data_IF_903642591374
#
_entry.id   IF_903642591374
#
_cell.length_a   1.000
_cell.length_b   1.000
_cell.length_c   1.000
_cell.angle_alpha   90.00
_cell.angle_beta   90.00
_cell.angle_gamma   90.00
#
_symmetry.space_group_name_H-M   'P 1'
#
loop_
_entity.id
_entity.type
_entity.pdbx_description
1 polymer ?
#
# COMPACT_ATOMS: atom_id res chain seq x y z
N UNK A 1 -6.04 -17.34 7.32
CA UNK A 1 -5.37 -17.78 7.90
C UNK A 1 -3.54 -17.13 7.70
N UNK A 2 -3.59 -15.87 7.19
CA UNK A 2 -2.90 -14.99 6.64
C UNK A 2 -1.91 -14.23 7.49
N UNK A 3 -2.56 -13.93 8.99
CA UNK A 3 -2.09 -13.47 10.09
C UNK A 3 -1.21 -14.35 10.67
N UNK A 4 -1.18 -15.59 11.10
CA UNK A 4 -0.10 -16.34 11.82
C UNK A 4 1.29 -15.80 11.33
N UNK A 5 1.19 -16.51 9.79
CA UNK A 5 2.26 -16.56 8.86
C UNK A 5 2.99 -15.41 9.10
N UNK A 6 2.69 -13.95 8.75
CA UNK A 6 3.15 -12.96 8.34
C UNK A 6 3.76 -12.25 10.08
N UNK A 7 2.95 -12.89 11.06
CA UNK A 7 3.98 -12.57 12.54
C UNK A 7 4.59 -13.50 12.96
N UNK A 8 4.75 -14.88 12.19
CA UNK A 8 6.03 -15.67 12.41
C UNK A 8 6.83 -15.76 11.30
N UNK A 9 7.13 -14.89 10.95
CA UNK A 9 8.26 -14.34 9.65
C UNK A 9 9.05 -13.17 10.51
N UNK A 10 8.25 -12.18 10.95
CA UNK A 10 8.67 -11.08 12.02
C UNK A 10 9.39 -11.44 12.92
N UNK A 11 8.71 -12.72 13.79
CA UNK A 11 9.27 -13.04 14.62
C UNK A 11 10.60 -14.01 14.24
N UNK A 12 10.97 -14.65 13.21
CA UNK A 12 11.94 -15.47 12.72
C UNK A 12 13.21 -13.93 12.44
N UNK A 13 12.52 -13.14 11.33
CA UNK A 13 13.86 -12.18 11.35
C UNK A 13 14.40 -11.62 12.75
N UNK A 14 13.31 -11.48 13.61
CA UNK A 14 13.52 -10.52 14.98
C UNK A 14 15.00 -11.38 15.52
N UNK A 15 14.65 -12.96 15.62
CA UNK A 15 15.56 -13.56 16.29
C UNK A 15 16.30 -14.29 15.73
N UNK A 16 16.77 -13.40 14.00
CA UNK A 16 18.37 -14.12 13.36
C UNK A 16 19.00 -12.69 13.47
N UNK A 17 18.00 -11.95 13.74
CA UNK A 17 19.25 -10.24 14.07
C UNK A 17 19.49 -10.30 15.48
N UNK A 18 19.06 -10.98 16.46
CA UNK A 18 20.21 -10.83 17.69
C UNK A 18 20.70 -12.34 18.26
N UNK A 19 21.62 -13.09 17.25
CA UNK A 19 22.02 -14.16 17.48
C UNK A 19 23.61 -14.28 17.01
N UNK A 20 24.02 -13.08 16.68
CA UNK A 20 25.57 -12.78 15.62
C UNK A 20 26.32 -11.91 17.15
N UNK A 21 26.75 -12.25 18.32
CA UNK A 21 27.69 -12.04 19.15
C UNK A 21 28.00 -13.07 19.79
N UNK A 22 29.13 -13.45 19.53
CA UNK A 22 29.84 -14.25 20.32
C UNK A 22 31.41 -15.12 19.60
N UNK A 23 32.27 -14.59 19.13
CA UNK A 23 33.32 -15.49 19.08
C UNK A 23 34.81 -14.03 19.11
N UNK A 24 35.34 -14.10 20.07
CA UNK A 24 36.74 -13.88 19.67
C UNK A 24 37.90 -14.54 19.70
N UNK A 25 38.93 -14.40 18.70
CA UNK A 25 40.26 -15.12 18.74
C UNK A 25 41.36 -13.71 17.75
N UNK A 26 42.69 -13.73 18.58
CA UNK A 26 43.34 -13.16 18.22
C UNK A 26 44.37 -12.85 16.63
N UNK A 27 44.76 -11.42 17.49
CA UNK A 27 45.94 -11.28 16.94
C UNK A 27 46.69 -11.86 15.81
N UNK A 28 47.55 -11.69 15.08
CA UNK A 28 49.12 -11.83 14.54
C UNK A 28 49.42 -10.53 13.89
N UNK A 29 50.34 -9.82 14.39
CA UNK A 29 51.36 -8.98 14.08
C UNK A 29 52.12 -9.56 13.33
N UNK A 30 52.37 -8.75 12.53
CA UNK A 30 53.19 -8.88 10.84
C UNK A 30 53.84 -7.35 10.53
N UNK A 31 55.20 -7.62 11.55
CA UNK A 31 55.96 -6.16 11.08
C UNK A 31 56.77 -6.09 9.96
N UNK A 32 56.85 -5.05 8.97
CA UNK A 32 58.01 -5.06 7.67
C UNK A 32 57.76 -3.40 7.54
N UNK A 33 58.40 -2.29 6.98
CA UNK A 33 59.88 -2.48 6.69
C UNK A 33 60.17 -1.07 7.02
N UNK A 34 61.32 -0.59 7.12
CA UNK A 34 61.91 1.20 7.32
C UNK A 34 62.21 1.43 5.39
N UNK A 35 62.28 2.31 5.34
CA UNK A 35 62.61 3.59 4.25
C UNK A 35 62.32 3.19 3.10
N UNK A 36 62.19 4.29 2.01
CA UNK A 36 62.66 5.41 1.15
C UNK A 36 62.12 6.21 0.51
N UNK A 37 62.68 7.66 1.68
CA UNK A 37 61.47 8.57 1.38
C UNK A 37 62.20 9.95 0.51
N UNK A 38 62.75 10.03 -0.39
CA UNK A 38 63.56 10.92 -1.30
C UNK A 38 63.89 10.58 -2.42
N UNK A 39 63.71 10.37 -3.50
CA UNK A 39 63.90 9.48 -4.73
C UNK A 39 62.44 9.73 -5.33
N UNK A 40 61.09 9.17 -4.58
CA UNK A 40 59.96 9.19 -5.15
C UNK A 40 59.41 10.67 -5.57
N UNK A 41 59.63 11.67 -4.81
CA UNK A 41 58.84 12.92 -4.76
C UNK A 41 59.03 13.49 -5.91
N UNK A 42 59.86 13.69 -6.77
CA UNK A 42 60.54 14.31 -8.26
C UNK A 42 60.06 13.72 -9.04
N UNK A 43 59.67 12.44 -8.92
CA UNK A 43 59.23 11.41 -10.11
C UNK A 43 57.80 11.55 -9.89
N UNK A 44 56.47 11.29 -8.60
CA UNK A 44 55.49 11.64 -8.75
C UNK A 44 54.97 13.18 -9.42
N UNK A 45 55.99 14.35 -8.81
CA UNK A 45 55.36 15.88 -9.53
C UNK A 45 55.92 15.59 -11.12
N UNK A 46 56.43 15.12 -11.67
CA UNK A 46 57.27 14.90 -12.95
C UNK A 46 55.42 14.29 -13.70
N UNK A 47 55.21 12.97 -13.31
CA UNK A 47 54.20 12.21 -13.65
C UNK A 47 52.88 12.91 -13.63
N UNK A 48 52.58 13.81 -12.49
CA UNK A 48 51.91 14.53 -11.84
C UNK A 48 51.31 15.70 -13.20
N UNK A 49 52.67 16.57 -13.82
CA UNK A 49 52.20 17.07 -14.73
C UNK A 49 52.34 16.73 -16.14
N UNK A 50 52.94 15.39 -16.50
CA UNK A 50 52.10 15.04 -17.63
C UNK A 50 50.83 14.60 -17.87
N UNK A 51 49.88 13.83 -16.67
CA UNK A 51 48.51 13.79 -16.29
C UNK A 51 47.69 14.73 -16.35
N UNK A 52 48.13 15.97 -15.91
CA UNK A 52 47.53 16.80 -15.61
C UNK A 52 47.94 18.09 -15.15
N UNK A 53 48.77 18.52 -17.01
CA UNK A 53 49.48 19.97 -17.23
C UNK A 53 48.62 21.18 -16.37
N UNK A 54 47.87 21.49 -16.87
CA UNK A 54 47.04 22.62 -16.16
C UNK A 54 47.35 22.68 -14.87
N UNK A 55 46.68 21.62 -13.63
CA UNK A 55 46.70 21.51 -12.29
C UNK A 55 48.29 21.31 -11.63
N UNK A 56 49.02 20.95 -12.36
CA UNK A 56 50.62 20.38 -11.85
C UNK A 56 51.42 21.69 -11.34
N UNK A 57 50.60 22.88 -11.22
CA UNK A 57 51.22 24.05 -10.66
C UNK A 57 50.91 24.36 -9.28
N UNK A 58 49.96 23.47 -9.03
CA UNK A 58 49.15 23.66 -7.45
C UNK A 58 49.79 22.85 -6.47
N UNK A 59 50.23 23.39 -5.36
CA UNK A 59 50.67 21.81 -3.83
C UNK A 59 49.52 21.17 -3.68
N UNK A 60 48.25 21.94 -3.48
CA UNK A 60 47.02 21.09 -2.93
C UNK A 60 46.62 20.08 -3.76
N UNK A 61 46.72 20.19 -5.47
CA UNK A 61 46.30 19.31 -6.42
C UNK A 61 47.37 19.07 -6.39
N UNK A 62 49.28 18.68 -6.13
CA UNK A 62 49.91 17.52 -5.94
C UNK A 62 49.91 16.62 -4.63
N UNK A 63 49.05 17.17 -3.57
CA UNK A 63 48.95 16.52 -2.61
C UNK A 63 48.07 15.69 -2.53
N UNK A 64 47.00 16.05 -3.02
CA UNK A 64 45.55 15.41 -3.89
C UNK A 64 46.33 14.24 -4.64
N UNK A 65 46.91 14.42 -6.02
CA UNK A 65 47.16 13.25 -6.69
C UNK A 65 48.04 12.38 -5.70
N UNK A 66 48.85 12.87 -5.12
CA UNK A 66 50.02 11.72 -4.04
C UNK A 66 48.55 10.67 -3.49
N UNK A 67 47.90 11.80 -2.94
CA UNK A 67 46.74 10.61 -2.01
C UNK A 67 46.17 9.62 -2.89
N UNK A 68 45.60 10.19 -4.27
CA UNK A 68 44.87 9.21 -5.03
C UNK A 68 46.12 8.07 -5.55
N UNK A 69 47.33 8.10 -5.56
CA UNK A 69 48.39 7.54 -5.95
C UNK A 69 48.45 5.97 -4.87
N UNK A 70 48.59 7.22 -3.39
CA UNK A 70 48.35 5.93 -2.36
C UNK A 70 47.33 4.70 -2.44
N UNK A 71 45.90 5.52 -2.94
CA UNK A 71 44.78 4.97 -2.60
C UNK A 71 45.18 3.34 -3.59
N UNK A 72 45.87 4.26 -4.95
CA UNK A 72 45.77 2.97 -5.97
C UNK A 72 46.81 2.08 -5.72
N UNK A 73 47.97 2.31 -4.79
CA UNK A 73 48.69 1.46 -4.24
C UNK A 73 48.43 0.52 -2.99
N UNK A 74 46.99 0.80 -2.54
CA UNK A 74 46.40 0.43 -1.57
C UNK A 74 45.30 -1.25 -1.93
N UNK A 75 45.00 -0.97 -3.59
CA UNK A 75 44.29 -1.84 -4.14
C UNK A 75 45.29 -2.39 -5.10
N UNK A 76 46.61 -2.07 -5.81
CA UNK A 76 47.45 -2.68 -6.46
C UNK A 76 47.92 -3.74 -5.66
N UNK A 77 47.61 -4.73 -5.40
CA UNK A 77 48.44 -5.71 -4.36
C UNK A 77 49.98 -6.66 -5.18
N UNK A 78 49.68 -6.78 -6.86
CA UNK A 78 51.19 -7.09 -7.38
C UNK A 78 52.03 -6.24 -7.66
N UNK A 79 51.56 -4.81 -7.16
CA UNK A 79 52.45 -4.00 -7.61
C UNK A 79 52.94 -3.50 -9.12
N UNK A 80 51.95 -4.14 -10.49
CA UNK A 80 52.15 -3.97 -11.26
C UNK A 80 51.86 -2.82 -12.12
N UNK A 81 51.41 -1.62 -11.43
CA UNK A 81 50.67 -0.17 -11.84
C UNK A 81 49.34 -0.17 -12.97
N UNK A 82 48.38 -1.70 -12.64
CA UNK A 82 46.75 -1.21 -12.94
C UNK A 82 45.92 -2.16 -12.11
N UNK A 83 45.32 -1.48 -11.13
CA UNK A 83 44.18 -2.24 -10.57
C UNK A 83 43.37 -3.67 -11.44
N UNK A 84 43.43 -4.78 -11.05
CA UNK A 84 42.49 -5.77 -11.97
C UNK A 84 41.29 -6.15 -11.50
N UNK A 85 40.20 -7.19 -11.68
CA UNK A 85 39.09 -7.40 -11.14
C UNK A 85 38.94 -7.78 -10.18
N UNK A 86 40.02 -9.13 -9.85
CA UNK A 86 40.18 -9.65 -8.87
C UNK A 86 40.47 -8.66 -7.12
N UNK A 87 41.48 -7.80 -7.68
CA UNK A 87 42.73 -7.12 -6.88
C UNK A 87 41.52 -6.22 -5.94
N UNK A 88 40.58 -5.34 -6.85
CA UNK A 88 39.45 -4.45 -6.54
C UNK A 88 38.48 -5.41 -5.75
N UNK A 89 37.91 -6.65 -5.94
CA UNK A 89 37.34 -7.38 -5.58
C UNK A 89 37.41 -7.77 -3.78
N UNK A 90 38.84 -8.21 -3.49
CA UNK A 90 39.66 -8.06 -2.62
C UNK A 90 39.70 -6.98 -1.79
N UNK A 91 39.87 -5.88 -2.01
CA UNK A 91 40.12 -4.77 -1.27
C UNK A 91 38.53 -4.36 -0.95
N UNK A 92 37.63 -4.29 -1.81
CA UNK A 92 35.74 -3.84 -0.90
C UNK A 92 35.77 -4.93 -0.31
N UNK A 93 36.04 -6.22 0.27
CA UNK A 93 35.75 -7.33 1.38
C UNK A 93 36.40 -7.12 2.35
N UNK A 94 37.84 -6.81 2.02
CA UNK A 94 38.51 -7.05 3.14
C UNK A 94 39.06 -5.63 4.08
N UNK A 95 39.48 -4.47 3.21
CA UNK A 95 39.22 -3.14 3.63
C UNK A 95 38.08 -2.39 4.10
N UNK A 96 37.38 -2.56 3.00
CA UNK A 96 36.03 -1.53 2.85
C UNK A 96 34.85 -2.15 3.42
N UNK A 97 35.13 -3.54 3.86
CA UNK A 97 34.19 -4.70 4.24
C UNK A 97 32.41 -4.71 4.05
N UNK A 98 33.02 -4.55 2.73
CA UNK A 98 31.32 -4.76 1.73
C UNK A 98 31.31 -6.16 1.84
N UNK A 99 29.63 -6.71 2.30
CA UNK A 99 29.30 -8.15 2.04
C UNK A 99 28.64 -8.45 0.37
N UNK A 100 28.86 -7.50 -0.29
CA UNK A 100 28.43 -7.49 -1.69
C UNK A 100 28.69 -6.79 -2.42
N UNK A 101 29.78 -6.73 -3.06
CA UNK A 101 31.05 -5.83 -3.80
C UNK A 101 30.36 -5.13 -5.26
N UNK A 102 29.12 -6.46 -5.40
CA UNK A 102 29.07 -6.37 -7.23
C UNK A 102 28.45 -4.93 -7.82
N UNK A 103 27.89 -4.16 -7.08
CA UNK A 103 27.06 -3.21 -7.86
C UNK A 103 28.57 -1.76 -7.39
N UNK A 104 29.09 -2.07 -6.81
CA UNK A 104 30.43 -1.36 -6.45
C UNK A 104 31.89 -1.40 -7.18
N UNK A 105 31.91 -2.79 -7.75
CA UNK A 105 32.80 -3.49 -9.09
C UNK A 105 32.45 -3.24 -10.02
N UNK A 106 31.32 -3.23 -10.54
CA UNK A 106 30.57 -2.67 -11.61
C UNK A 106 31.10 -1.04 -11.74
N UNK A 107 30.47 -0.33 -10.99
CA UNK A 107 31.22 1.35 -10.93
C UNK A 107 32.24 1.42 -11.19
N UNK A 108 33.43 0.86 -10.28
CA UNK A 108 34.69 0.60 -10.56
C UNK A 108 34.95 0.53 -12.17
N UNK A 109 34.82 -0.61 -12.71
CA UNK A 109 35.20 -1.05 -13.43
C UNK A 109 34.65 -0.54 -15.12
N UNK A 110 33.91 -0.66 -14.88
CA UNK A 110 32.77 -0.25 -16.00
C UNK A 110 32.90 -1.85 -17.17
N UNK A 111 33.38 -1.17 -17.96
CA UNK A 111 34.13 -1.71 -19.49
C UNK A 111 35.38 -1.96 -19.24
N UNK A 112 36.02 -1.03 -18.49
CA UNK A 112 37.09 -1.32 -18.48
C UNK A 112 38.37 -2.50 -16.97
N UNK A 113 38.74 -3.35 -17.37
CA UNK A 113 39.15 -4.70 -16.50
C UNK A 113 40.30 -3.96 -15.43
N UNK A 114 41.20 -2.77 -16.09
CA UNK A 114 42.36 -2.64 -15.15
C UNK A 114 42.32 -1.20 -15.56
N UNK A 115 42.54 -0.76 -13.98
CA UNK A 115 42.53 0.85 -14.06
C UNK A 115 43.71 1.43 -13.37
N UNK A 116 44.34 2.13 -14.23
CA UNK A 116 45.80 2.82 -13.66
C UNK A 116 45.05 3.83 -12.63
N UNK A 117 46.60 4.38 -12.30
CA UNK A 117 46.42 5.45 -11.49
C UNK A 117 46.07 6.88 -12.36
N UNK A 118 46.05 6.78 -13.65
CA UNK A 118 45.46 8.05 -14.75
C UNK A 118 44.16 8.13 -14.55
N UNK A 119 43.66 6.93 -14.80
CA UNK A 119 41.90 6.23 -15.00
C UNK A 119 41.51 6.76 -13.84
N UNK A 120 42.35 6.35 -12.70
CA UNK A 120 41.42 6.61 -10.80
C UNK A 120 41.50 8.45 -10.82
N UNK A 121 42.40 9.13 -11.42
CA UNK A 121 42.77 10.65 -11.13
C UNK A 121 41.53 10.92 -11.57
N UNK A 122 41.58 10.63 -13.09
CA UNK A 122 40.24 11.05 -14.09
C UNK A 122 38.61 10.80 -13.59
N UNK A 123 38.72 9.78 -12.92
CA UNK A 123 37.47 9.65 -12.79
C UNK A 123 36.55 9.98 -11.09
N UNK A 124 38.37 10.21 -10.09
CA UNK A 124 37.90 11.06 -9.47
C UNK A 124 37.75 13.02 -10.27
N UNK A 125 38.38 12.97 -10.66
CA UNK A 125 38.54 14.20 -11.11
C UNK A 125 36.83 14.42 -11.24
N UNK A 126 36.08 14.04 -12.77
CA UNK A 126 35.11 13.89 -13.10
C UNK A 126 33.84 13.64 -12.17
N UNK A 127 33.95 13.15 -10.80
CA UNK A 127 32.58 12.72 -9.92
C UNK A 127 32.48 13.77 -9.48
N UNK A 128 30.86 14.22 -8.87
CA UNK A 128 30.66 15.24 -7.98
C UNK A 128 31.46 15.65 -7.00
N UNK A 129 32.23 15.41 -6.20
CA UNK A 129 32.78 14.87 -5.10
C UNK A 129 33.82 16.08 -5.34
N UNK A 130 34.36 16.15 -6.37
CA UNK A 130 35.48 16.95 -6.85
C UNK A 130 35.11 18.48 -6.50
N UNK A 131 33.87 18.74 -7.02
CA UNK A 131 33.55 20.23 -7.25
C UNK A 131 32.92 20.14 -5.81
N UNK A 132 33.01 19.50 -4.52
CA UNK A 132 32.40 19.87 -3.24
C UNK A 132 32.86 21.19 -2.53
N UNK A 133 31.94 22.11 -2.43
CA UNK A 133 32.21 23.25 -1.15
C UNK A 133 32.19 22.58 0.14
N UNK A 134 32.79 23.32 0.98
CA UNK A 134 33.27 23.27 2.38
C UNK A 134 31.99 22.83 2.93
N UNK A 135 30.41 23.28 2.57
CA UNK A 135 29.48 23.03 3.43
C UNK A 135 29.03 21.79 2.85
N UNK A 136 29.16 21.32 1.62
CA UNK A 136 29.10 20.25 1.31
C UNK A 136 29.81 19.21 2.25
N UNK A 137 30.92 19.35 2.30
CA UNK A 137 31.74 18.21 2.97
C UNK A 137 31.70 17.95 4.55
N UNK A 138 31.17 19.44 5.27
CA UNK A 138 30.66 19.53 6.38
C UNK A 138 29.16 18.43 6.50
N UNK A 139 28.52 18.74 5.84
CA UNK A 139 27.24 18.14 6.00
C UNK A 139 27.37 16.92 5.25
N UNK A 140 28.38 16.16 4.27
CA UNK A 140 28.40 14.76 4.77
C UNK A 140 29.61 14.12 5.88
N UNK A 141 30.37 15.00 6.45
CA UNK A 141 30.59 14.81 7.99
C UNK A 141 29.86 14.22 8.68
N UNK A 142 28.38 14.95 8.90
CA UNK A 142 27.35 15.18 9.77
C UNK A 142 26.77 14.10 9.36
N UNK A 143 26.48 13.60 8.34
CA UNK A 143 25.08 12.94 8.08
C UNK A 143 25.73 11.59 7.46
N UNK A 144 26.61 11.68 6.67
CA UNK A 144 27.19 10.19 6.23
C UNK A 144 28.66 9.29 7.22
N UNK A 145 29.42 10.83 7.43
CA UNK A 145 30.40 9.91 8.83
C UNK A 145 29.57 9.64 9.60
N UNK A 146 28.74 10.61 10.34
CA UNK A 146 28.14 10.90 12.02
C UNK A 146 28.89 11.49 12.73
N UNK A 147 30.25 12.41 12.37
CA UNK A 147 31.23 13.07 12.92
C UNK A 147 30.92 14.59 13.11
N UNK A 148 30.07 15.14 14.18
CA UNK A 148 29.54 16.49 13.89
C UNK A 148 30.45 17.01 14.71
N UNK A 149 31.27 16.58 15.59
CA UNK A 149 31.90 17.33 16.53
C UNK A 149 33.27 17.57 15.86
N UNK A 150 33.44 17.51 14.65
CA UNK A 150 34.81 18.42 13.99
C UNK A 150 34.32 19.36 13.13
N UNK A 151 32.91 19.57 13.06
CA UNK A 151 32.10 20.44 11.56
C UNK A 151 33.45 21.75 12.06
N UNK A 152 33.52 22.43 12.61
CA UNK A 152 34.21 23.73 13.46
C UNK A 152 35.19 23.46 13.02
N UNK A 153 36.32 22.17 12.50
CA UNK A 153 37.61 21.98 12.62
C UNK A 153 37.58 22.07 11.01
N UNK A 154 36.61 21.05 10.15
CA UNK A 154 36.60 21.34 8.91
C UNK A 154 36.60 22.48 8.27
N UNK A 155 35.96 23.73 8.81
CA UNK A 155 35.48 24.64 8.87
C UNK A 155 36.69 25.79 8.36
N UNK A 156 37.37 25.60 9.76
CA UNK A 156 38.29 26.41 9.86
C UNK A 156 39.64 26.52 9.37
N UNK A 157 39.85 24.71 8.63
CA UNK A 157 40.88 24.33 7.57
C UNK A 157 40.71 24.65 6.25
N UNK A 158 39.01 24.59 6.08
CA UNK A 158 38.62 25.04 4.43
C UNK A 158 38.58 23.67 3.54
N UNK A 159 38.03 22.99 4.49
CA UNK A 159 38.63 21.45 3.64
C UNK A 159 37.59 21.08 2.49
N UNK A 160 37.54 21.57 1.63
CA UNK A 160 36.58 21.59 -0.22
C UNK A 160 36.95 19.77 -0.68
N UNK A 161 36.13 19.34 -1.37
CA UNK A 161 35.94 18.27 -2.06
C UNK A 161 37.67 17.71 -2.31
N UNK A 162 38.53 18.81 -2.95
CA UNK A 162 39.49 18.95 -3.58
C UNK A 162 40.44 17.90 -2.69
N UNK A 163 40.07 18.60 -0.77
CA UNK A 163 40.90 17.80 0.15
C UNK A 163 40.85 16.14 0.01
N UNK A 164 39.32 15.71 -0.07
CA UNK A 164 38.85 14.27 0.32
C UNK A 164 39.76 12.91 -0.08
N UNK A 165 40.43 13.01 -1.38
CA UNK A 165 41.92 12.24 -1.32
C UNK A 165 42.84 11.94 0.33
N UNK A 166 43.02 13.32 0.09
CA UNK A 166 43.66 13.71 1.45
C UNK A 166 43.32 13.04 3.00
N UNK A 167 42.01 12.89 2.95
CA UNK A 167 41.27 12.50 4.03
C UNK A 167 41.15 10.68 3.73
N UNK A 168 41.36 10.05 3.03
CA UNK A 168 41.01 8.63 2.74
C UNK A 168 42.20 8.25 3.01
N UNK A 169 43.57 8.69 2.98
CA UNK A 169 45.19 8.33 3.28
C UNK A 169 45.62 8.52 5.24
N UNK A 170 45.82 7.77 5.44
CA UNK A 170 46.55 7.05 6.66
C UNK A 170 47.64 8.40 6.80
N UNK A 171 47.45 9.37 6.94
CA UNK A 171 48.51 10.77 7.06
C UNK A 171 48.17 10.84 8.99
N UNK A 172 48.77 10.28 9.60
CA UNK A 172 48.99 10.65 10.97
C UNK A 172 49.06 12.07 11.39
N UNK A 173 49.98 12.71 11.03
CA UNK A 173 49.99 13.77 10.96
C UNK A 173 49.42 14.59 10.73
N UNK A 174 48.21 14.21 9.38
CA UNK A 174 47.17 15.83 9.34
C UNK A 174 45.95 14.97 10.03
N UNK A 175 45.51 13.61 10.40
CA UNK A 175 44.66 13.80 10.74
C UNK A 175 44.40 14.21 12.64
N UNK A 176 45.87 13.72 12.98
CA UNK A 176 45.73 13.64 14.71
C UNK A 176 46.82 15.46 14.77
N UNK A 177 46.89 16.28 14.48
CA UNK A 177 47.64 17.36 14.45
C UNK A 177 46.80 18.49 14.10
N UNK A 178 46.16 18.05 12.78
CA UNK A 178 45.36 19.10 11.76
C UNK A 178 43.99 19.14 12.07
N UNK A 179 43.79 17.92 12.18
CA UNK A 179 42.11 17.49 12.50
C UNK A 179 41.46 17.67 14.01
N UNK A 180 42.75 17.48 14.73
CA UNK A 180 42.38 16.78 16.08
C UNK A 180 41.56 15.52 16.59
N UNK A 181 41.65 14.44 15.87
CA UNK A 181 40.61 13.11 16.05
C UNK A 181 41.46 12.66 16.83
N UNK A 182 41.62 12.58 18.06
CA UNK A 182 42.32 11.89 19.62
C UNK A 182 41.86 10.45 18.96
N UNK A 183 40.78 10.13 18.70
CA UNK A 183 40.46 8.48 18.86
C UNK A 183 40.64 7.98 17.59
N UNK A 184 41.28 7.12 17.63
CA UNK A 184 41.64 5.64 16.19
C UNK A 184 40.13 5.18 15.80
N UNK A 185 39.25 5.42 16.37
CA UNK A 185 37.77 4.90 15.86
C UNK A 185 37.16 5.93 14.79
N UNK A 186 37.30 7.00 15.11
CA UNK A 186 36.46 8.08 14.53
C UNK A 186 37.68 8.69 12.97
N UNK A 187 38.86 8.05 13.36
CA UNK A 187 40.09 8.66 12.39
C UNK A 187 39.49 7.29 11.36
N UNK A 188 39.74 5.91 11.73
CA UNK A 188 39.38 5.03 11.01
C UNK A 188 38.24 5.06 10.10
N UNK A 189 36.92 5.40 10.74
CA UNK A 189 35.56 5.17 10.60
C UNK A 189 35.53 6.74 9.16
N UNK A 190 36.08 8.19 9.62
CA UNK A 190 36.53 9.14 8.16
C UNK A 190 37.27 8.44 7.48
N UNK A 191 38.75 7.43 7.57
CA UNK A 191 39.10 7.65 6.53
C UNK A 191 38.34 6.55 5.58
N UNK A 192 37.59 5.87 6.00
CA UNK A 192 37.12 4.25 5.27
C UNK A 192 35.94 5.05 4.59
N UNK A 193 35.00 6.09 5.06
CA UNK A 193 34.03 6.76 4.05
C UNK A 193 34.49 7.75 3.85
N UNK A 194 35.24 8.43 3.39
CA UNK A 194 35.99 9.52 2.37
C UNK A 194 37.07 8.12 1.33
N UNK A 195 37.09 7.42 1.44
CA UNK A 195 37.46 5.99 0.71
C UNK A 195 36.57 5.94 -0.54
N UNK A 196 35.60 5.06 0.30
CA UNK A 196 34.42 5.32 -0.16
C UNK A 196 33.69 6.63 -1.42
N UNK A 197 34.03 7.63 -0.74
CA UNK A 197 33.17 8.72 -1.62
C UNK A 197 34.24 9.31 -2.45
N UNK A 198 35.40 8.67 -2.82
CA UNK A 198 36.87 9.03 -3.45
C UNK A 198 36.69 8.02 -4.63
N UNK A 199 36.16 6.87 -4.48
CA UNK A 199 36.35 5.48 -5.13
C UNK A 199 34.96 5.10 -6.16
N UNK A 200 33.46 6.00 -5.22
CA UNK A 200 32.50 5.75 -5.87
C UNK A 200 31.50 6.88 -5.60
N UNK A 201 31.98 7.84 -5.31
CA UNK A 201 31.26 9.17 -5.36
C UNK A 201 30.47 9.80 -4.44
N UNK A 202 29.84 10.67 -4.07
CA UNK A 202 28.86 10.97 -2.97
C UNK A 202 27.50 9.79 -2.76
N UNK A 203 27.47 10.09 -1.22
CA UNK A 203 27.04 8.82 -1.05
C UNK A 203 25.13 9.01 -1.06
N UNK A 204 24.78 7.90 -1.73
CA UNK A 204 23.25 8.07 -2.45
C UNK A 204 22.09 8.72 -1.62
N UNK A 205 22.68 8.77 0.10
CA UNK A 205 21.85 9.35 0.82
C UNK A 205 21.13 11.02 0.86
N UNK A 206 22.63 11.56 -0.31
CA UNK A 206 22.02 12.69 -0.65
C UNK A 206 20.81 12.90 -1.24
N UNK A 207 20.13 11.71 -1.89
CA UNK A 207 18.81 11.51 -2.57
C UNK A 207 17.57 10.82 -1.48
N UNK A 208 18.33 11.02 -0.46
CA UNK A 208 17.35 10.38 1.19
C UNK A 208 16.81 11.61 1.32
N UNK A 209 15.46 12.49 1.01
CA UNK A 209 14.00 12.86 1.92
C UNK A 209 12.78 12.95 0.84
N UNK A 210 13.16 13.42 -0.14
CA UNK A 210 11.65 13.76 -0.75
C UNK A 210 11.09 12.30 -1.61
N UNK A 211 11.93 11.61 -2.08
CA UNK A 211 11.72 10.15 -2.31
C UNK A 211 10.68 9.29 -1.50
N UNK A 212 11.39 9.23 -0.56
CA UNK A 212 11.21 8.23 0.58
C UNK A 212 9.68 8.95 1.46
N UNK A 213 9.94 10.34 1.80
CA UNK A 213 8.97 10.92 2.48
C UNK A 213 7.54 10.80 1.68
N UNK A 214 7.94 11.10 -0.32
CA UNK A 214 7.21 11.35 -0.67
C UNK A 214 5.97 9.95 -1.25
N UNK A 215 6.49 8.79 -0.79
CA UNK A 215 6.10 7.30 -0.86
C UNK A 215 5.57 6.81 0.51
N UNK A 216 5.84 7.86 1.50
CA UNK A 216 5.20 7.88 2.65
C UNK A 216 4.03 8.57 2.54
N UNK A 217 4.42 9.76 2.14
CA UNK A 217 3.33 10.58 2.16
C UNK A 217 1.55 9.81 1.69
N UNK A 218 2.35 8.75 0.27
CA UNK A 218 1.40 8.32 -0.68
C UNK A 218 0.82 7.01 0.10
N UNK A 219 1.80 6.53 1.03
CA UNK A 219 0.62 5.40 1.93
C UNK A 219 -0.25 5.72 2.64
N UNK A 220 0.21 7.10 3.46
CA UNK A 220 -0.88 7.58 4.15
C UNK A 220 -2.11 8.21 3.88
N UNK A 221 -1.73 8.39 2.47
CA UNK A 221 -2.77 9.36 1.67
C UNK A 221 -3.63 8.38 1.38
N UNK A 222 -3.50 6.70 0.48
CA UNK A 222 -3.80 6.01 0.45
C UNK A 222 -4.78 5.23 1.53
N UNK A 223 -3.98 4.93 2.59
CA UNK A 223 -4.61 4.48 4.17
C UNK A 223 -5.98 5.65 4.46
N UNK A 224 -5.86 6.79 4.54
CA UNK A 224 -7.05 7.19 4.52
C UNK A 224 -7.83 7.45 4.23
N UNK A 225 -7.41 7.72 2.92
CA UNK A 225 -8.59 7.52 1.32
C UNK A 225 -9.31 6.19 1.62
N UNK A 226 -8.78 4.90 2.02
CA UNK A 226 -9.04 3.34 2.03
C UNK A 226 -10.03 3.74 3.39
N UNK A 227 -9.31 4.33 4.50
CA UNK A 227 -10.20 4.45 5.54
C UNK A 227 -11.70 5.41 5.38
N UNK A 228 -11.31 6.76 4.61
CA UNK A 228 -12.66 7.17 4.53
C UNK A 228 -14.27 6.99 3.58
N UNK A 229 -12.95 6.20 2.79
CA UNK A 229 -14.17 5.56 1.67
C UNK A 229 -14.83 4.36 2.29
N UNK A 230 -14.38 3.10 3.32
CA UNK A 230 -14.69 2.48 4.22
C UNK A 230 -16.10 2.89 4.65
N UNK A 231 -15.27 4.34 5.50
CA UNK A 231 -16.34 4.94 6.19
C UNK A 231 -17.75 5.48 5.71
N UNK A 232 -17.69 5.92 4.67
CA UNK A 232 -18.73 6.73 3.54
C UNK A 232 -19.16 5.17 2.96
N UNK A 233 -18.86 4.51 2.63
CA UNK A 233 -19.91 3.18 2.12
C UNK A 233 -20.44 2.39 3.25
N UNK A 234 -19.48 2.39 4.50
CA UNK A 234 -20.92 2.04 6.03
C UNK A 234 -21.38 2.84 6.11
N UNK A 235 -21.50 4.20 6.26
CA UNK A 235 -22.69 5.55 6.27
C UNK A 235 -23.73 5.14 5.11
N UNK A 236 -23.26 4.83 3.87
CA UNK A 236 -24.28 4.48 2.44
C UNK A 236 -24.55 3.15 2.75
N UNK A 237 -23.98 2.16 3.65
CA UNK A 237 -24.92 0.54 3.58
C UNK A 237 -25.83 0.93 4.11
N UNK A 238 -25.96 1.62 5.54
CA UNK A 238 -26.79 2.34 6.33
C UNK A 238 -28.56 2.58 5.93
N UNK A 239 -28.24 3.48 4.49
CA UNK A 239 -29.11 3.82 3.45
C UNK A 239 -29.64 2.78 3.10
N UNK A 240 -29.16 2.03 1.81
CA UNK A 240 -29.23 0.63 1.66
C UNK A 240 -29.89 -0.58 2.45
N UNK A 241 -29.21 -0.60 3.95
CA UNK A 241 -30.35 -1.48 4.49
C UNK A 241 -31.65 -0.94 5.21
N UNK A 242 -31.82 0.31 4.96
CA UNK A 242 -33.00 0.69 5.64
C UNK A 242 -34.04 0.74 4.19
N UNK A 243 -33.50 0.90 2.75
CA UNK A 243 -34.14 0.06 1.87
C UNK A 243 -34.51 -1.15 1.84
N UNK A 244 -33.43 -1.96 1.90
CA UNK A 244 -33.67 -3.41 1.74
C UNK A 244 -34.18 -4.16 2.96
N UNK A 245 -34.72 -3.45 4.12
CA UNK A 245 -35.36 -3.88 5.13
C UNK A 245 -37.16 -3.48 4.97
N UNK A 246 -36.85 -2.16 4.28
CA UNK A 246 -38.50 -1.66 3.86
C UNK A 246 -39.23 -2.34 2.90
N UNK A 247 -38.39 -3.26 1.84
CA UNK A 247 -38.52 -4.09 0.48
C UNK A 247 -39.06 -5.65 1.65
N UNK A 248 -38.29 -5.70 2.32
CA UNK A 248 -38.10 -6.81 3.01
C UNK A 248 -39.87 -6.97 4.26
N UNK A 249 -40.10 -5.57 4.55
CA UNK A 249 -41.24 -5.74 5.14
C UNK A 249 -42.21 -5.89 4.67
N UNK A 250 -42.23 -5.05 3.25
CA UNK A 250 -42.82 -4.93 2.22
C UNK A 250 -43.47 -6.29 1.40
N UNK A 251 -42.12 -7.42 1.21
CA UNK A 251 -42.21 -8.45 0.48
C UNK A 251 -43.37 -9.64 1.48
N UNK A 252 -42.80 -8.95 2.90
CA UNK A 252 -43.88 -10.33 4.06
C UNK A 252 -45.09 -9.69 4.05
N UNK A 253 -45.26 -8.29 3.87
CA UNK A 253 -46.65 -8.11 3.78
C UNK A 253 -47.57 -8.75 2.66
N UNK A 254 -46.93 -8.33 1.47
CA UNK A 254 -47.45 -9.26 0.26
C UNK A 254 -47.87 -10.45 0.65
N UNK A 255 -47.22 -11.32 0.75
CA UNK A 255 -47.12 -12.86 1.65
C UNK A 255 -48.48 -12.67 2.27
N UNK A 256 -48.45 -11.82 3.38
CA UNK A 256 -49.33 -11.86 4.43
C UNK A 256 -50.91 -11.45 3.69
N UNK A 257 -50.74 -11.00 2.47
CA UNK A 257 -51.95 -10.50 1.91
C UNK A 257 -52.26 -11.48 0.72
N UNK A 258 -51.18 -12.33 0.15
CA UNK A 258 -51.96 -13.13 -0.24
C UNK A 258 -52.37 -14.51 0.26
N UNK A 259 -51.85 -14.92 1.42
CA UNK A 259 -52.36 -15.38 1.85
C UNK A 259 -53.93 -15.48 3.04
N UNK A 260 -54.14 -14.01 2.93
CA UNK A 260 -55.54 -13.04 3.27
C UNK A 260 -56.52 -13.50 1.96
N UNK A 261 -55.47 -13.63 0.88
CA UNK A 261 -56.68 -13.10 -0.69
C UNK A 261 -57.07 -14.88 -0.90
N UNK A 262 -56.19 -15.79 -0.54
CA UNK A 262 -56.14 -17.25 -0.27
C UNK A 262 -57.68 -17.37 0.49
N UNK A 263 -57.15 -17.15 1.79
CA UNK A 263 -58.12 -17.66 2.47
C UNK A 263 -59.79 -16.85 2.46
N UNK A 264 -59.51 -15.41 1.71
CA UNK A 264 -61.25 -14.77 1.79
C UNK A 264 -61.06 -15.49 -0.22
N UNK A 265 -60.79 -15.98 -0.97
CA UNK A 265 -61.07 -16.95 -2.07
C UNK A 265 -61.79 -18.02 -1.67
N UNK A 266 -60.73 -18.88 -0.62
CA UNK A 266 -61.39 -19.80 -0.51
C UNK A 266 -62.87 -19.63 0.67
N UNK A 267 -62.85 -18.74 1.30
CA UNK A 267 -64.12 -18.51 2.28
C UNK A 267 -65.21 -17.93 0.97
N UNK A 268 -64.78 -17.01 0.23
CA UNK A 268 -65.91 -16.92 -1.03
C UNK A 268 -66.19 -17.82 -1.85
N UNK A 269 -65.29 -18.86 -1.73
CA UNK A 269 -65.79 -20.51 -2.58
C UNK A 269 -66.39 -21.44 -1.55
N UNK A 270 -66.75 -21.11 -0.60
CA UNK A 270 -67.49 -21.91 0.72
C UNK A 270 -68.55 -21.17 1.00
N UNK A 271 -68.56 -19.91 1.04
CA UNK A 271 -70.07 -18.76 0.82
C UNK A 271 -70.80 -18.84 -0.42
N UNK A 272 -70.16 -18.79 -1.49
CA UNK A 272 -70.50 -19.59 -2.56
C UNK A 272 -71.29 -20.82 -2.86
N UNK A 273 -70.85 -21.58 -2.29
CA UNK A 273 -71.69 -22.99 -1.93
C UNK A 273 -72.73 -23.21 -0.78
N UNK A 274 -72.82 -22.32 -0.17
CA UNK A 274 -73.82 -22.14 1.19
C UNK A 274 -75.44 -21.14 0.35
N UNK A 275 -74.55 -20.14 -0.73
CA UNK A 275 -75.47 -18.71 -0.88
C UNK A 275 -76.25 -20.04 -2.30
N UNK A 276 -75.82 -21.05 -2.61
CA UNK A 276 -76.72 -21.86 -3.44
C UNK A 276 -77.57 -22.97 -2.93
N UNK A 277 -77.10 -23.26 -1.73
CA UNK A 277 -78.61 -23.73 -0.85
C UNK A 277 -79.24 -23.45 -0.22
N UNK A 278 -79.14 -21.63 0.41
CA UNK A 278 -79.77 -21.13 0.60
C UNK A 278 -80.78 -20.41 -0.77
N UNK A 279 -80.74 -20.13 -1.70
CA UNK A 279 -80.91 -19.50 -2.75
C UNK A 279 -82.32 -20.29 -3.08
N UNK A 280 -81.78 -21.85 -3.18
CA UNK A 280 -83.34 -22.81 -3.57
C UNK A 280 -84.05 -23.11 -2.28
N UNK A 281 -83.41 -23.02 -1.13
CA UNK A 281 -84.16 -22.74 -0.06
C UNK A 281 -85.52 -21.40 -0.28
N UNK A 282 -85.26 -20.49 -0.13
CA UNK A 282 -85.62 -19.50 0.02
C UNK A 282 -86.62 -19.19 -1.52
N UNK A 283 -86.08 -19.45 -2.59
CA UNK A 283 -86.81 -19.95 -4.03
C UNK A 283 -87.93 -21.28 -3.76
N UNK A 284 -87.72 -21.53 -3.31
CA UNK A 284 -88.58 -23.30 -2.94
C UNK A 284 -89.66 -22.55 -1.64
N UNK A 285 -89.74 -21.77 -0.78
CA UNK A 285 -90.50 -21.22 0.20
C UNK A 285 -91.25 -20.25 -1.11
N UNK A 286 -90.64 -18.85 -1.36
CA UNK A 286 -91.57 -18.52 -2.01
C UNK A 286 -92.54 -18.88 -3.14
N UNK A 287 -91.86 -19.65 -3.57
CA UNK A 287 -92.86 -20.74 -5.02
C UNK A 287 -94.20 -21.43 -4.06
N UNK A 288 -93.88 -21.95 -2.58
CA UNK A 288 -94.89 -22.31 -2.12
C UNK A 288 -96.12 -21.33 -1.28
N UNK A 289 -95.56 -20.05 -0.91
CA UNK A 289 -96.11 -18.78 -0.22
C UNK A 289 -97.16 -18.59 -1.64
N UNK A 290 -96.76 -18.72 -2.94
CA UNK A 290 -97.16 -18.20 -3.80
C UNK A 290 -98.40 -18.96 -4.53
N UNK A 291 -97.99 -20.54 -4.81
CA UNK A 291 -99.11 -21.60 -4.69
C UNK A 291 -100.10 -21.64 -4.13
N UNK A 292 -99.42 -21.74 -2.53
CA UNK A 292 -100.79 -21.81 -1.74
C UNK A 292 -102.02 -20.36 -1.56
N UNK A 293 -101.44 -19.27 -1.88
CA UNK A 293 -101.98 -18.22 -1.89
C UNK A 293 -102.64 -18.14 -3.29
N UNK A 294 -102.45 -18.82 -4.64
CA UNK A 294 -103.68 -19.24 -5.78
C UNK A 294 -104.27 -20.28 -5.28
N UNK A 295 -103.89 -21.48 -4.60
CA UNK A 295 -104.89 -22.01 -3.91
C UNK A 295 -106.26 -21.32 -3.29
N UNK A 296 -105.83 -20.61 -2.33
CA UNK A 296 -106.77 -19.91 -1.60
C UNK A 296 -107.65 -19.01 -2.66
N UNK A 297 -106.59 -18.45 -3.79
CA UNK A 297 -107.85 -17.01 -4.50
C UNK A 297 -108.27 -18.37 -5.70
N UNK A 298 -107.86 -19.15 -5.94
CA UNK A 298 -108.84 -20.51 -6.47
C UNK A 298 -109.86 -20.79 -5.66
N UNK A 299 -109.89 -20.91 -4.40
CA UNK A 299 -110.99 -21.78 -3.42
C UNK A 299 -112.25 -20.24 -3.00
N UNK A 300 -111.50 -18.99 -3.43
CA UNK A 300 -111.88 -18.18 -3.07
C UNK A 300 -113.10 -17.77 -4.58
N UNK A 301 -112.35 -18.24 -5.83
CA UNK A 301 -113.30 -18.51 -6.87
C UNK A 301 -114.15 -19.06 -7.21
N UNK A 302 -114.05 -20.47 -6.32
CA UNK A 302 -115.19 -21.68 -6.47
C UNK A 302 -116.34 -21.09 -5.28
N UNK A 303 -116.03 -20.57 -4.13
CA UNK A 303 -116.92 -20.15 -3.51
C UNK A 303 -117.94 -18.90 -4.19
N UNK A 304 -117.51 -17.73 -5.01
CA UNK A 304 -117.61 -16.94 -5.98
C UNK A 304 -118.67 -17.53 -6.81
N UNK A 305 -118.35 -18.28 -7.66
CA UNK A 305 -118.88 -19.63 -8.80
C UNK A 305 -120.06 -19.97 -8.10
N UNK A 306 -119.78 -20.41 -6.31
CA UNK A 306 -121.13 -21.14 -6.19
C UNK A 306 -122.01 -20.38 -5.71
N UNK A 307 -121.99 -19.33 -5.22
CA UNK A 307 -122.58 -17.87 -4.87
C UNK A 307 -123.30 -17.47 -6.22
N UNK A 308 -122.69 -17.59 -7.29
CA UNK A 308 -123.61 -17.04 -8.39
C UNK A 308 -124.07 -18.01 -8.58
N UNK A 309 -123.67 -19.27 -8.70
CA UNK A 309 -124.90 -20.75 -9.32
C UNK A 309 -126.04 -20.17 -8.50
N UNK A 310 -126.28 -20.26 -7.22
CA UNK A 310 -127.17 -20.26 -6.09
C UNK A 310 -127.99 -18.93 -6.91
N UNK A 311 -127.37 -17.73 -6.66
CA UNK A 311 -128.28 -16.71 -7.18
C UNK A 311 -128.72 -16.51 -8.48
N UNK A 312 -128.06 -17.49 -9.39
CA UNK A 312 -129.10 -17.77 -10.63
C UNK A 312 -130.24 -18.92 -10.55
N UNK A 313 -129.66 -19.57 -9.49
CA UNK A 313 -131.59 -20.76 -8.99
C UNK A 313 -132.43 -19.82 -8.41
N UNK A 314 -132.02 -19.19 -7.63
CA UNK A 314 -132.89 -17.55 -7.19
C UNK A 314 -134.20 -17.07 -7.81
N UNK A 315 -132.64 -16.46 -8.75
CA UNK A 315 -133.33 -16.03 -10.27
C UNK A 315 -134.38 -16.76 -10.74
N UNK A 316 -134.31 -17.73 -11.59
CA UNK A 316 -134.78 -18.72 -11.73
C UNK A 316 -136.23 -19.00 -10.97
N UNK A 317 -136.12 -19.54 -9.80
CA UNK A 317 -137.26 -19.35 -8.75
C UNK A 317 -138.01 -18.32 -8.45
N UNK A 318 -137.77 -17.03 -8.82
CA UNK A 318 -138.10 -15.81 -8.99
C UNK A 318 -138.86 -15.91 -10.61
N UNK A 319 -138.37 -16.16 -11.44
CA UNK A 319 -139.22 -16.35 -13.10
C UNK A 319 -140.26 -17.32 -12.60
N UNK A 320 -140.11 -18.34 -12.12
CA UNK A 320 -141.50 -19.48 -12.00
C UNK A 320 -142.69 -18.71 -11.05
N UNK A 321 -142.17 -17.79 -10.48
CA UNK A 321 -143.44 -16.73 -9.35
C UNK A 321 -143.99 -15.74 -9.92
N UNK A 322 -143.83 -15.52 -11.52
CA UNK A 322 -144.76 -14.55 -12.24
C UNK A 322 -145.50 -14.92 -13.13
N UNK A 323 -145.66 -16.48 -13.78
CA UNK A 323 -146.49 -16.80 -14.15
C UNK A 323 -147.85 -17.68 -13.56
N UNK A 324 -147.55 -17.15 -12.02
CA UNK A 324 -149.04 -17.61 -11.58
C UNK A 324 -150.11 -16.96 -11.06
N UNK A 325 -149.56 -15.33 -11.51
CA UNK A 325 -150.56 -14.06 -11.54
C UNK A 325 -150.25 -13.48 -12.74
N UNK A 326 -151.07 -14.20 -14.35
CA UNK A 326 -151.73 -13.96 -14.76
C UNK A 326 -152.77 -14.92 -15.49
#
# INVERSE_FOLDING_TARGET
MDVCVRLALWLLWGLLLHQGQSLSHSHSEKATGTSSGANSEESTAAEFCRIDKPLCHSEDEKLSFEAVRNIHKLMDDDANGDVDVEESDEFLREDLNYHDPTVKHSTFHGEDKLISVEDLWKAWKSSEVYNWTVDEVVQWLITYVELPQYEETFRKLQLSGHAMPRLAVTNTTMTGTVLKMTDRSHRQKLQLKALDTVLFGPPLLTRHNHLKDFMLVVSIVIGVGGCWFAYIQNRYSKEHMKKMMKDLEGLHRAEQSLHDLQERLHKAQEEHRTVEVEKVHLEKKLRDEINLAKQEAQRLKELREGTENERSRQKYAEEELEQVFT
#
